data_IF_627889120590
#
_entry.id   IF_627889120590
#
_cell.length_a   1.000
_cell.length_b   1.000
_cell.length_c   1.000
_cell.angle_alpha   90.00
_cell.angle_beta   90.00
_cell.angle_gamma   90.00
#
_symmetry.space_group_name_H-M   'P 1'
#
loop_
_entity.id
_entity.type
_entity.pdbx_description
1 polymer ?
#
# COMPACT_ATOMS: atom_id res chain seq x y z
N UNK A 1 57.56 44.62 -41.62
CA UNK A 1 56.24 43.74 -42.16
C UNK A 1 57.12 42.62 -42.72
N UNK A 2 57.56 41.47 -42.06
CA UNK A 2 58.07 40.48 -42.13
C UNK A 2 57.79 39.19 -41.89
N UNK A 3 57.10 38.00 -42.04
CA UNK A 3 57.30 36.85 -43.44
C UNK A 3 57.59 35.82 -42.69
N UNK A 4 57.10 35.15 -42.07
CA UNK A 4 57.59 33.43 -41.67
C UNK A 4 56.65 32.61 -42.96
N UNK A 5 57.93 31.50 -43.06
CA UNK A 5 58.31 30.69 -44.04
C UNK A 5 57.51 29.46 -43.00
N UNK A 6 57.51 28.29 -43.99
CA UNK A 6 57.51 26.93 -43.79
C UNK A 6 57.80 25.89 -42.89
N UNK A 7 57.54 25.13 -42.87
CA UNK A 7 58.17 23.62 -43.42
C UNK A 7 57.12 22.54 -42.24
N UNK A 8 57.40 21.50 -42.32
CA UNK A 8 56.28 20.38 -42.59
C UNK A 8 57.07 18.95 -41.34
N UNK A 9 56.19 18.02 -40.85
CA UNK A 9 56.69 17.06 -40.37
C UNK A 9 57.02 16.55 -38.51
N UNK A 10 56.57 15.16 -37.90
CA UNK A 10 56.12 14.05 -38.63
C UNK A 10 55.05 13.47 -37.30
N UNK A 11 54.76 11.86 -37.77
CA UNK A 11 54.22 11.31 -37.23
C UNK A 11 54.93 10.79 -36.22
N UNK A 12 53.75 10.48 -35.11
CA UNK A 12 54.46 9.03 -34.01
C UNK A 12 53.44 8.88 -33.11
N UNK A 13 52.84 7.41 -32.97
CA UNK A 13 51.63 6.93 -32.03
C UNK A 13 52.73 6.86 -30.73
N UNK A 14 51.94 7.19 -29.69
CA UNK A 14 51.98 6.43 -28.43
C UNK A 14 51.62 7.33 -27.09
N UNK A 15 51.50 5.81 -26.19
CA UNK A 15 50.95 6.27 -24.64
C UNK A 15 49.35 6.60 -24.56
N UNK A 16 49.02 5.53 -23.49
CA UNK A 16 48.32 5.53 -22.29
C UNK A 16 48.36 6.81 -21.37
N UNK A 17 46.70 6.67 -21.05
CA UNK A 17 46.63 7.41 -19.57
C UNK A 17 45.96 8.73 -19.41
N UNK A 18 45.34 8.78 -19.17
CA UNK A 18 44.14 9.50 -18.44
C UNK A 18 43.74 10.81 -18.56
N UNK A 19 42.74 11.61 -17.73
CA UNK A 19 42.08 12.45 -17.00
C UNK A 19 41.01 13.42 -17.84
N UNK A 20 40.17 13.59 -17.61
CA UNK A 20 39.05 15.15 -17.31
C UNK A 20 38.47 15.67 -18.52
N UNK A 21 37.14 15.13 -18.75
CA UNK A 21 36.31 15.89 -18.96
C UNK A 21 34.95 15.84 -18.06
N UNK A 22 34.96 16.47 -17.21
CA UNK A 22 33.91 16.92 -16.16
C UNK A 22 32.73 17.57 -17.14
N UNK A 23 31.29 16.71 -16.89
CA UNK A 23 30.55 17.41 -15.99
C UNK A 23 29.13 17.16 -16.80
N UNK A 24 28.17 16.94 -15.53
CA UNK A 24 27.11 16.82 -15.49
C UNK A 24 25.76 16.37 -16.43
N UNK A 25 24.67 14.91 -16.53
CA UNK A 25 24.06 15.63 -15.23
C UNK A 25 22.86 14.39 -15.16
N UNK A 26 22.08 13.87 -14.23
CA UNK A 26 21.41 13.24 -13.50
C UNK A 26 20.13 13.09 -15.02
N UNK A 27 19.52 12.07 -15.30
CA UNK A 27 18.21 11.75 -15.44
C UNK A 27 17.94 10.33 -14.65
N UNK A 28 17.34 9.47 -14.19
CA UNK A 28 16.48 8.51 -13.72
C UNK A 28 15.49 8.30 -15.27
N UNK A 29 15.69 6.62 -15.16
CA UNK A 29 14.93 5.76 -14.88
C UNK A 29 15.32 4.58 -15.52
N UNK A 30 15.44 3.69 -14.52
CA UNK A 30 14.04 2.48 -15.19
C UNK A 30 13.15 1.91 -14.48
N UNK A 31 12.10 2.02 -14.77
CA UNK A 31 11.13 0.83 -14.58
C UNK A 31 11.46 -0.42 -14.05
N UNK A 32 10.63 -0.35 -12.79
CA UNK A 32 10.67 -1.54 -12.34
C UNK A 32 9.09 -1.64 -11.49
N UNK A 33 8.30 -1.99 -11.95
CA UNK A 33 7.08 -3.36 -11.00
C UNK A 33 8.13 -4.62 -11.50
N UNK A 34 8.99 -5.45 -10.68
CA UNK A 34 7.94 -6.19 -9.93
C UNK A 34 8.38 -6.13 -8.53
N UNK A 35 7.69 -5.57 -7.39
CA UNK A 35 8.78 -6.01 -6.23
C UNK A 35 7.72 -6.95 -5.96
N UNK A 36 8.51 -8.13 -5.74
CA UNK A 36 8.86 -9.17 -4.90
C UNK A 36 7.82 -9.65 -4.14
N UNK A 37 7.37 -10.92 -4.12
CA UNK A 37 6.26 -11.71 -3.76
C UNK A 37 7.71 -11.86 -2.47
N UNK A 38 7.62 -11.33 -1.28
CA UNK A 38 8.45 -11.88 0.10
C UNK A 38 7.18 -12.02 1.08
N UNK A 39 7.81 -13.03 1.92
CA UNK A 39 6.86 -14.47 2.77
C UNK A 39 5.43 -13.65 3.56
N UNK A 40 4.71 -14.31 2.89
CA UNK A 40 3.29 -14.26 2.82
C UNK A 40 2.34 -13.98 4.58
N UNK A 41 3.74 -14.06 5.47
CA UNK A 41 3.11 -14.00 7.08
C UNK A 41 3.45 -13.14 8.00
N UNK A 42 3.81 -11.73 7.42
CA UNK A 42 3.78 -10.89 8.12
C UNK A 42 2.85 -9.57 7.59
N UNK A 43 2.12 -9.91 7.02
CA UNK A 43 1.39 -8.55 6.58
C UNK A 43 -0.16 -8.58 7.08
N UNK A 44 -0.32 -7.48 8.26
CA UNK A 44 -1.73 -7.31 8.32
C UNK A 44 -3.08 -7.13 7.94
N UNK A 45 -2.94 -7.15 6.43
CA UNK A 45 -3.77 -7.46 5.68
C UNK A 45 -4.28 -8.56 5.41
N UNK A 46 -3.36 -9.52 5.38
CA UNK A 46 -3.49 -11.24 5.10
C UNK A 46 -4.34 -12.18 5.88
N UNK A 47 -3.40 -11.38 7.23
CA UNK A 47 -3.67 -11.91 8.75
C UNK A 47 -5.16 -11.57 8.95
N UNK A 48 -5.57 -10.20 8.51
CA UNK A 48 -7.15 -9.80 8.51
C UNK A 48 -8.24 -10.38 7.90
N UNK A 49 -7.80 -10.62 6.40
CA UNK A 49 -8.68 -10.92 5.50
C UNK A 49 -9.00 -12.87 5.84
N UNK A 50 -7.79 -13.85 5.86
CA UNK A 50 -7.88 -14.78 6.58
C UNK A 50 -8.89 -15.49 8.09
N UNK A 51 -8.58 -14.42 8.78
CA UNK A 51 -9.54 -14.00 10.05
C UNK A 51 -11.06 -14.22 9.72
N UNK A 52 -11.10 -13.59 8.99
CA UNK A 52 -12.61 -12.82 8.42
C UNK A 52 -13.15 -13.99 7.84
N UNK A 53 -12.68 -14.78 7.01
CA UNK A 53 -12.95 -15.93 5.82
C UNK A 53 -12.98 -16.98 7.24
N UNK A 54 -12.46 -17.37 7.88
CA UNK A 54 -12.12 -18.55 9.12
C UNK A 54 -13.80 -18.01 9.94
N UNK A 55 -13.84 -16.86 10.37
CA UNK A 55 -14.81 -16.20 11.03
C UNK A 55 -16.56 -16.58 10.18
N UNK A 56 -16.38 -16.69 8.94
CA UNK A 56 -17.49 -16.32 8.21
C UNK A 56 -18.26 -15.30 8.21
N UNK A 57 -17.29 -14.04 8.18
CA UNK A 57 -17.79 -12.64 8.26
C UNK A 57 -17.99 -12.37 6.72
N UNK A 58 -19.40 -11.37 6.88
CA UNK A 58 -20.26 -11.36 5.49
C UNK A 58 -19.89 -10.21 4.49
N UNK A 59 -20.06 -10.17 3.30
CA UNK A 59 -19.90 -8.90 2.30
C UNK A 59 -18.71 -8.04 2.98
N UNK A 60 -17.18 -9.37 2.43
CA UNK A 60 -16.37 -8.13 2.67
C UNK A 60 -15.30 -7.96 1.94
N UNK A 61 -15.11 -6.49 2.03
CA UNK A 61 -15.01 -5.41 0.57
C UNK A 61 -13.44 -5.43 0.99
N UNK A 62 -12.78 -5.22 0.07
CA UNK A 62 -11.29 -4.31 0.58
C UNK A 62 -11.03 -2.96 -0.74
N UNK A 63 -10.26 -1.96 -0.05
CA UNK A 63 -10.57 -0.83 -0.87
C UNK A 63 -8.70 -0.65 -0.47
N UNK A 64 -8.05 -0.22 -1.48
CA UNK A 64 -6.69 0.25 -1.84
C UNK A 64 -6.79 1.64 -1.71
N UNK A 65 -6.33 1.92 -0.86
CA UNK A 65 -6.15 3.30 -0.09
C UNK A 65 -4.94 4.00 -0.41
N UNK A 66 -4.04 3.36 -1.50
CA UNK A 66 -2.35 4.04 -1.62
C UNK A 66 -2.44 4.79 -2.92
N UNK A 67 -1.92 6.22 -2.52
CA UNK A 67 -2.14 7.26 -3.53
C UNK A 67 -3.21 8.09 -2.96
N UNK A 68 -4.49 7.36 -2.52
CA UNK A 68 -5.83 8.39 -2.06
C UNK A 68 -5.54 9.58 -0.72
N UNK A 69 -4.90 9.02 0.37
CA UNK A 69 -5.08 8.94 1.60
C UNK A 69 -3.41 8.65 2.28
N UNK A 70 -2.87 9.11 3.26
CA UNK A 70 -1.82 8.46 4.09
C UNK A 70 -2.27 8.13 5.22
N UNK A 71 -3.82 7.80 5.57
CA UNK A 71 -3.97 6.93 6.80
C UNK A 71 -3.40 5.47 6.91
N UNK A 72 -3.49 5.16 5.60
CA UNK A 72 -3.73 3.58 5.62
C UNK A 72 -2.98 3.27 4.50
N UNK A 73 -2.49 1.70 3.94
CA UNK A 73 -2.88 1.42 2.80
C UNK A 73 -3.59 0.35 2.03
N UNK A 74 -3.96 0.31 2.98
CA UNK A 74 -6.15 -0.67 2.88
C UNK A 74 -6.92 -0.37 3.57
N UNK A 75 -7.97 -0.75 2.98
CA UNK A 75 -9.15 -0.98 4.33
C UNK A 75 -10.07 -1.98 3.86
N UNK A 76 -10.46 -2.77 4.67
CA UNK A 76 -11.26 -3.71 4.93
C UNK A 76 -12.15 -3.28 5.51
N UNK A 77 -13.63 -3.51 4.72
CA UNK A 77 -15.13 -3.25 5.21
C UNK A 77 -15.88 -4.99 5.57
N UNK A 78 -16.24 -5.18 6.61
CA UNK A 78 -16.68 -6.53 6.45
C UNK A 78 -18.21 -6.67 7.65
N UNK A 79 -18.86 -7.57 7.17
CA UNK A 79 -20.41 -7.32 8.31
C UNK A 79 -20.72 -8.43 8.95
N UNK A 80 -21.04 -8.44 10.21
CA UNK A 80 -21.17 -9.56 11.45
C UNK A 80 -22.68 -9.85 11.08
N UNK A 81 -23.37 -11.13 10.94
CA UNK A 81 -24.80 -11.65 11.41
C UNK A 81 -25.66 -10.71 12.45
N UNK A 82 -24.80 -10.27 13.91
CA UNK A 82 -24.92 -9.98 14.95
C UNK A 82 -23.86 -9.06 16.05
N UNK A 83 -24.85 -8.96 16.89
CA UNK A 83 -23.58 -8.62 17.84
C UNK A 83 -22.32 -9.20 18.18
N UNK A 84 -22.97 -10.32 18.53
CA UNK A 84 -21.93 -11.32 19.35
C UNK A 84 -21.11 -11.95 18.22
N UNK A 85 -21.39 -11.87 16.69
CA UNK A 85 -20.72 -12.60 15.73
C UNK A 85 -19.82 -11.20 15.48
N UNK A 86 -20.05 -9.98 15.14
CA UNK A 86 -19.02 -8.97 14.96
C UNK A 86 -17.67 -8.98 16.10
N UNK A 87 -18.68 -8.94 17.39
CA UNK A 87 -17.16 -8.97 18.83
C UNK A 87 -16.40 -9.80 18.49
N UNK A 88 -17.34 -11.56 18.13
CA UNK A 88 -16.40 -12.73 17.89
C UNK A 88 -14.88 -12.23 17.06
N UNK A 89 -15.87 -11.81 15.86
CA UNK A 89 -14.80 -10.90 14.58
C UNK A 89 -13.79 -10.44 15.00
N UNK A 90 -14.08 -9.69 15.60
CA UNK A 90 -12.87 -8.32 16.27
C UNK A 90 -12.12 -8.64 16.90
N UNK A 91 -12.55 -9.77 18.08
CA UNK A 91 -11.70 -10.64 19.29
C UNK A 91 -10.59 -11.29 18.42
N UNK A 92 -10.88 -12.36 17.48
CA UNK A 92 -10.30 -12.97 17.18
C UNK A 92 -9.05 -12.36 15.79
N UNK A 93 -9.36 -11.34 15.55
CA UNK A 93 -8.84 -10.63 14.54
C UNK A 93 -7.82 -9.93 14.97
N UNK A 94 -8.11 -8.96 16.53
CA UNK A 94 -7.42 -8.62 17.08
C UNK A 94 -6.34 -9.36 18.51
N UNK A 95 -6.58 -10.77 18.33
CA UNK A 95 -5.68 -11.98 18.97
C UNK A 95 -4.65 -12.49 17.45
N UNK A 96 -4.70 -12.47 16.11
CA UNK A 96 -4.09 -12.67 15.38
C UNK A 96 -3.24 -12.11 14.68
N UNK A 97 -3.33 -10.71 15.02
CA UNK A 97 -2.84 -9.53 14.87
C UNK A 97 -1.72 -9.63 15.87
N UNK A 98 -1.88 -9.49 16.97
CA UNK A 98 -0.93 -9.68 18.16
C UNK A 98 -0.29 -10.53 18.22
N UNK A 99 -0.37 -12.06 17.81
CA UNK A 99 0.39 -13.09 17.77
C UNK A 99 1.53 -13.19 16.82
N UNK A 100 0.86 -11.85 15.86
CA UNK A 100 2.01 -11.95 14.58
C UNK A 100 2.74 -10.72 14.82
N UNK A 101 2.64 -9.99 15.72
CA UNK A 101 3.55 -9.08 15.67
C UNK A 101 2.78 -7.49 15.95
N UNK A 102 1.63 -7.28 15.25
CA UNK A 102 1.01 -6.21 15.46
C UNK A 102 -0.06 -5.42 16.28
N UNK A 103 0.53 -6.11 17.86
CA UNK A 103 -0.15 -5.99 18.95
C UNK A 103 -0.86 -4.77 19.38
N UNK A 104 -0.20 -3.26 18.79
CA UNK A 104 -0.30 -2.35 18.66
C UNK A 104 -1.14 -1.54 17.97
N UNK A 105 -2.24 -2.43 17.81
CA UNK A 105 -3.82 -2.39 16.96
C UNK A 105 -4.51 -1.54 17.76
N UNK A 106 -5.51 -0.07 17.45
CA UNK A 106 -6.21 0.64 18.50
C UNK A 106 -7.39 -0.37 17.98
N UNK A 107 -8.50 -0.32 18.69
CA UNK A 107 -9.76 -0.62 18.44
C UNK A 107 -10.93 0.21 19.14
N UNK A 108 -12.00 0.31 17.99
CA UNK A 108 -12.58 1.48 18.42
C UNK A 108 -14.54 0.70 18.85
N UNK A 109 -15.64 0.86 19.40
CA UNK A 109 -16.65 0.48 19.39
C UNK A 109 -17.15 -1.12 19.95
N UNK A 110 -15.98 -1.37 20.88
CA UNK A 110 -16.30 -2.33 21.47
C UNK A 110 -16.62 -1.52 22.83
N UNK A 111 -17.47 -2.23 23.49
CA UNK A 111 -18.15 -3.64 23.66
C UNK A 111 -19.73 -3.86 22.89
N UNK A 112 -19.91 -2.54 22.28
CA UNK A 112 -21.18 -2.00 21.75
C UNK A 112 -21.67 -3.00 20.98
N UNK A 113 -20.41 -3.13 20.04
CA UNK A 113 -20.19 -4.42 18.43
C UNK A 113 -21.79 -3.84 17.19
N UNK A 114 -21.83 -2.91 17.27
CA UNK A 114 -22.57 -2.25 16.33
C UNK A 114 -22.14 -1.49 15.61
N UNK A 115 -21.07 -1.27 15.61
CA UNK A 115 -19.59 -1.19 14.28
C UNK A 115 -17.88 -1.25 15.54
N UNK A 116 -17.36 -2.12 14.36
CA UNK A 116 -15.99 -1.73 15.26
C UNK A 116 -14.96 -1.81 14.50
N UNK A 117 -14.07 -0.52 14.81
CA UNK A 117 -13.09 -0.68 13.90
C UNK A 117 -11.70 -0.80 14.45
N UNK A 118 -10.54 -1.50 14.16
CA UNK A 118 -9.42 -1.81 14.04
C UNK A 118 -8.50 -1.48 13.09
N UNK A 119 -7.37 -0.65 13.77
CA UNK A 119 -6.54 0.52 12.85
C UNK A 119 -5.08 -0.52 14.03
N UNK A 120 -4.69 -1.15 12.61
CA UNK A 120 -2.94 -1.59 12.53
C UNK A 120 -1.88 -1.12 11.57
N UNK A 121 -1.95 0.08 11.63
CA UNK A 121 -1.26 0.99 11.07
C UNK A 121 -1.65 0.73 9.15
N UNK A 122 -0.90 0.47 9.06
CA UNK A 122 -1.35 -0.12 7.24
C UNK A 122 -2.17 -0.54 6.30
N UNK A 123 -3.35 -1.38 7.54
CA UNK A 123 -4.97 -1.99 7.09
C UNK A 123 -5.83 -1.38 8.33
N UNK A 124 -6.54 -0.83 7.93
CA UNK A 124 -8.06 -0.52 8.91
C UNK A 124 -9.05 -1.77 8.55
N UNK A 125 -9.84 -2.51 9.67
CA UNK A 125 -10.88 -3.00 9.32
C UNK A 125 -12.10 -2.19 10.22
N UNK A 126 -12.99 -2.55 9.25
CA UNK A 126 -14.40 -1.95 9.98
C UNK A 126 -15.28 -3.23 9.73
N UNK A 127 -15.61 -3.65 10.71
CA UNK A 127 -16.91 -4.23 10.68
C UNK A 127 -17.99 -4.14 11.88
N UNK A 128 -19.45 -4.28 10.86
CA UNK A 128 -21.07 -3.45 10.92
C UNK A 128 -21.76 -4.83 11.20
N UNK A 129 -22.65 -4.50 11.65
CA UNK A 129 -23.96 -5.09 11.83
C UNK A 129 -24.19 -4.63 10.45
N UNK A 130 -25.15 -5.62 9.53
CA UNK A 130 -25.51 -5.49 8.24
C UNK A 130 -26.45 -4.15 8.07
N UNK A 131 -27.49 -4.10 9.17
CA UNK A 131 -28.36 -2.58 9.86
C UNK A 131 -27.54 -1.25 9.60
N UNK A 132 -26.46 -1.37 10.20
CA UNK A 132 -25.45 -0.36 10.39
C UNK A 132 -24.70 -0.17 9.61
N UNK A 133 -24.54 -1.04 8.49
CA UNK A 133 -23.45 -0.90 7.33
C UNK A 133 -24.60 0.05 6.51
N UNK A 134 -26.09 -0.44 6.24
CA UNK A 134 -26.85 0.10 5.56
C UNK A 134 -27.35 1.76 5.77
N UNK A 135 -27.27 1.79 6.47
CA UNK A 135 -27.61 3.11 7.38
C UNK A 135 -26.49 4.16 7.35
N UNK A 136 -25.39 3.88 7.11
CA UNK A 136 -24.28 4.74 7.23
C UNK A 136 -23.80 4.90 5.81
N UNK A 137 -24.00 3.94 5.04
CA UNK A 137 -23.79 3.66 3.40
C UNK A 137 -22.29 4.43 2.85
N UNK A 138 -21.38 3.53 4.16
CA UNK A 138 -20.17 4.14 3.62
C UNK A 138 -19.61 3.52 2.28
N UNK A 139 -19.86 2.64 1.25
CA UNK A 139 -19.98 2.28 0.11
C UNK A 139 -20.05 3.30 -1.13
N UNK A 140 -21.08 4.24 -0.56
CA UNK A 140 -21.00 5.74 -1.54
C UNK A 140 -19.74 6.32 -1.32
N UNK A 141 -18.96 6.75 0.24
CA UNK A 141 -18.52 7.26 0.15
C UNK A 141 -16.60 7.04 -0.35
N UNK A 142 -16.42 5.75 -0.71
CA UNK A 142 -15.41 4.48 -1.08
C UNK A 142 -15.55 3.73 -1.96
N UNK A 143 -17.14 3.73 -2.73
CA UNK A 143 -17.09 2.68 -3.60
C UNK A 143 -16.54 3.52 -5.11
N UNK A 144 -16.64 2.45 -5.82
CA UNK A 144 -16.38 2.48 -7.26
C UNK A 144 -16.92 3.44 -7.99
N UNK A 145 -18.06 4.23 -7.41
CA UNK A 145 -18.81 5.49 -7.88
C UNK A 145 -18.19 6.31 -7.42
N UNK A 146 -16.82 6.57 -7.12
CA UNK A 146 -15.94 7.86 -7.33
C UNK A 146 -15.81 8.51 -8.75
N UNK A 147 -16.08 9.44 -9.06
CA UNK A 147 -16.04 9.89 -10.51
C UNK A 147 -14.96 10.31 -10.88
N UNK A 148 -13.76 9.31 -10.84
CA UNK A 148 -12.32 9.01 -11.42
C UNK A 148 -11.85 7.44 -12.17
N UNK A 149 -12.72 6.54 -11.43
CA UNK A 149 -11.91 5.01 -11.55
C UNK A 149 -12.18 4.28 -12.88
N UNK A 150 -13.27 5.61 -14.04
CA UNK A 150 -13.82 5.27 -14.71
C UNK A 150 -13.09 5.86 -16.03
N UNK A 151 -11.90 6.31 -15.94
CA UNK A 151 -11.36 7.03 -16.90
C UNK A 151 -10.03 6.15 -17.59
N UNK A 152 -9.93 4.67 -17.75
CA UNK A 152 -9.05 3.91 -18.39
C UNK A 152 -9.39 3.18 -19.36
N UNK A 153 -10.35 3.51 -20.77
CA UNK A 153 -10.94 2.34 -21.69
C UNK A 153 -11.10 3.04 -22.95
#
# INVERSE_FOLDING_TARGET
>A
MLGQAAATAPHRQGSELNELTSREARSDEPSARPEAQAPEARDPRSIALACLDDMKAEDTVEIDLVGKTSIADTMIVTSGRSHRHVGSIADKVIQELKERGFGNARVEGLPACDWVLIDAGDVLVHIFRPEVRGFYNLEKMWGADRPGDRLAG
#
